data_IF_952888554978
#
_entry.id   IF_952888554978
#
_cell.length_a   1.000
_cell.length_b   1.000
_cell.length_c   1.000
_cell.angle_alpha   90.00
_cell.angle_beta   90.00
_cell.angle_gamma   90.00
#
_symmetry.space_group_name_H-M   'P 1'
#
loop_
_entity.id
_entity.type
_entity.pdbx_description
1 polymer ?
#
# COMPACT_ATOMS: atom_id res chain seq x y z
N UNK A 1 -5.51 -22.65 50.46
CA UNK A 1 -4.53 -22.08 49.25
C UNK A 1 -5.59 -22.63 47.90
N UNK A 2 -5.91 -21.22 47.40
CA UNK A 2 -6.53 -21.56 46.06
C UNK A 2 -5.70 -21.58 44.93
N UNK A 3 -5.31 -23.01 44.75
CA UNK A 3 -4.36 -22.90 43.67
C UNK A 3 -5.49 -23.08 42.07
N UNK A 4 -5.65 -22.43 41.37
CA UNK A 4 -6.22 -21.85 39.95
C UNK A 4 -5.75 -23.07 38.81
N UNK A 5 -6.12 -23.83 38.16
CA UNK A 5 -5.60 -24.32 36.95
C UNK A 5 -4.39 -23.71 36.02
N UNK A 6 -3.78 -23.77 35.59
CA UNK A 6 -2.78 -22.99 34.52
C UNK A 6 -3.96 -22.82 33.06
N UNK A 7 -4.70 -23.87 33.17
CA UNK A 7 -5.06 -23.56 31.70
C UNK A 7 -6.42 -22.77 31.36
N UNK A 8 -6.33 -22.48 32.80
CA UNK A 8 -7.96 -21.22 32.61
C UNK A 8 -6.59 -19.74 32.02
N UNK A 9 -5.60 -19.81 32.08
CA UNK A 9 -5.03 -18.70 31.68
C UNK A 9 -4.84 -18.39 30.38
N UNK A 10 -4.16 -20.09 29.54
CA UNK A 10 -3.70 -19.95 27.67
C UNK A 10 -5.33 -19.84 27.18
N UNK A 11 -6.66 -19.95 28.08
CA UNK A 11 -7.98 -19.79 27.37
C UNK A 11 -8.08 -18.54 27.07
N UNK A 12 -7.84 -17.63 28.40
CA UNK A 12 -8.26 -16.39 28.38
C UNK A 12 -6.96 -15.58 27.53
N UNK A 13 -5.99 -15.56 27.37
CA UNK A 13 -4.97 -14.90 26.32
C UNK A 13 -5.09 -15.53 24.91
N UNK A 14 -6.00 -16.58 24.68
CA UNK A 14 -6.32 -16.95 23.74
C UNK A 14 -7.45 -16.10 22.90
N UNK A 15 -8.16 -15.79 24.00
CA UNK A 15 -9.44 -14.94 23.34
C UNK A 15 -9.11 -13.75 23.82
N UNK A 16 -7.88 -13.17 24.31
CA UNK A 16 -7.96 -11.90 24.28
C UNK A 16 -7.23 -11.18 23.25
N UNK A 17 -6.23 -11.99 22.45
CA UNK A 17 -5.41 -12.25 21.61
C UNK A 17 -6.27 -11.80 19.96
N UNK A 18 -7.06 -13.29 19.66
CA UNK A 18 -8.16 -13.44 19.11
C UNK A 18 -9.27 -11.87 18.85
N UNK A 19 -9.53 -11.30 20.35
CA UNK A 19 -10.17 -10.38 20.50
C UNK A 19 -9.95 -9.16 19.73
N UNK A 20 -8.68 -9.15 20.01
CA UNK A 20 -7.56 -7.93 19.93
C UNK A 20 -7.46 -8.09 18.35
N UNK A 21 -7.01 -9.02 17.06
CA UNK A 21 -6.91 -9.22 16.04
C UNK A 21 -8.62 -8.99 15.07
N UNK A 22 -9.25 -9.39 15.95
CA UNK A 22 -10.96 -9.14 15.57
C UNK A 22 -11.18 -7.62 15.63
N UNK A 23 -11.10 -6.75 16.50
CA UNK A 23 -10.93 -5.15 16.91
C UNK A 23 -10.13 -4.86 15.61
N UNK A 24 -8.90 -5.14 15.49
CA UNK A 24 -8.04 -4.51 14.53
C UNK A 24 -7.96 -4.65 12.88
N UNK A 25 -8.67 -5.67 13.04
CA UNK A 25 -9.47 -6.01 11.30
C UNK A 25 -10.73 -4.90 11.10
N UNK A 26 -11.40 -5.07 12.20
CA UNK A 26 -12.74 -3.89 12.14
C UNK A 26 -12.16 -2.47 12.27
N UNK A 27 -11.13 -2.14 12.85
CA UNK A 27 -10.58 -1.01 12.67
C UNK A 27 -10.21 -0.50 11.65
N UNK A 28 -9.10 -1.40 10.63
CA UNK A 28 -8.49 -1.28 9.70
C UNK A 28 -9.64 -1.11 8.49
N UNK A 29 -10.64 -1.74 8.72
CA UNK A 29 -11.86 -1.69 7.25
C UNK A 29 -12.41 -0.41 7.51
N UNK A 30 -12.75 -0.03 8.50
CA UNK A 30 -13.63 1.17 9.35
C UNK A 30 -12.19 2.61 8.31
N UNK A 31 -11.26 2.36 8.51
CA UNK A 31 -9.99 3.27 8.21
C UNK A 31 -10.18 3.43 6.75
N UNK A 32 -10.22 2.39 6.23
CA UNK A 32 -9.79 2.01 4.91
C UNK A 32 -11.22 2.47 4.17
N UNK A 33 -12.10 2.55 4.80
CA UNK A 33 -13.47 3.30 4.17
C UNK A 33 -13.37 4.81 4.00
N UNK A 34 -12.89 5.32 5.64
CA UNK A 34 -12.97 6.56 5.40
C UNK A 34 -12.08 7.35 5.21
N UNK A 35 -10.58 6.12 4.20
CA UNK A 35 -9.58 6.81 3.69
C UNK A 35 -10.29 7.54 1.91
N UNK A 36 -11.26 6.01 1.65
CA UNK A 36 -11.62 6.07 0.18
C UNK A 36 -12.92 7.04 0.25
N UNK A 37 -13.80 7.40 1.11
CA UNK A 37 -14.77 8.36 0.83
C UNK A 37 -14.05 9.84 0.87
N UNK A 38 -12.39 10.14 1.69
CA UNK A 38 -11.87 11.20 1.46
C UNK A 38 -11.73 11.61 0.07
N UNK A 39 -10.89 10.25 -0.58
CA UNK A 39 -10.14 10.45 -2.01
C UNK A 39 -11.34 10.78 -2.83
N UNK A 40 -12.42 10.08 -3.03
CA UNK A 40 -13.71 10.53 -4.15
C UNK A 40 -13.92 11.86 -3.36
N UNK A 41 -13.77 12.40 -2.70
CA UNK A 41 -14.01 13.59 -2.47
C UNK A 41 -13.36 15.10 -2.72
N UNK A 42 -11.96 14.47 -2.54
CA UNK A 42 -10.86 15.10 -3.29
C UNK A 42 -11.03 15.16 -5.14
N UNK A 43 -11.16 13.89 -5.51
CA UNK A 43 -10.66 14.01 -6.57
C UNK A 43 -12.39 14.17 -7.71
N UNK A 44 -13.26 14.61 -6.78
CA UNK A 44 -14.59 15.33 -7.49
C UNK A 44 -14.44 16.71 -7.54
N UNK A 45 -13.86 17.16 -6.84
CA UNK A 45 -13.41 18.61 -6.90
C UNK A 45 -12.46 19.18 -7.95
N UNK A 46 -12.19 18.53 -9.15
CA UNK A 46 -10.85 18.58 -9.82
C UNK A 46 -10.39 18.63 -9.61
N UNK A 47 -9.19 18.71 -8.37
CA UNK A 47 -7.93 19.14 -8.21
C UNK A 47 -6.62 18.73 -8.71
N UNK A 48 -6.99 17.80 -9.76
CA UNK A 48 -6.22 17.01 -10.17
C UNK A 48 -5.42 15.22 -9.94
N UNK A 49 -4.65 15.03 -10.63
CA UNK A 49 -3.77 13.76 -9.83
C UNK A 49 -2.83 14.22 -8.73
N UNK A 50 -2.15 15.27 -8.77
CA UNK A 50 -0.84 15.87 -7.92
C UNK A 50 -1.48 15.66 -6.56
N UNK A 51 -2.83 16.40 -6.20
CA UNK A 51 -3.89 16.83 -4.72
C UNK A 51 -4.04 15.64 -4.49
N UNK A 52 -4.58 14.78 -5.33
CA UNK A 52 -5.14 13.09 -4.79
C UNK A 52 -3.95 12.28 -4.27
N UNK A 53 -2.44 12.43 -4.72
CA UNK A 53 -0.99 11.93 -3.97
C UNK A 53 -0.57 12.02 -3.48
N UNK A 54 -0.89 13.43 -2.90
CA UNK A 54 -0.19 14.19 -1.49
C UNK A 54 -1.41 13.81 -0.49
N UNK A 55 -2.97 14.05 -0.86
CA UNK A 55 -3.75 13.55 0.05
C UNK A 55 -3.61 12.06 0.32
N UNK A 56 -3.31 11.06 -0.64
CA UNK A 56 -3.07 9.92 0.22
C UNK A 56 -1.92 9.67 0.64
N UNK A 57 -0.84 10.30 0.59
CA UNK A 57 0.46 10.54 1.69
C UNK A 57 0.21 11.08 3.07
N UNK A 58 -0.73 12.23 2.92
CA UNK A 58 -0.85 12.90 4.44
C UNK A 58 -2.02 11.72 4.88
N UNK A 59 -2.98 10.75 4.32
CA UNK A 59 -4.13 10.03 5.25
C UNK A 59 -3.38 8.74 4.89
N UNK A 60 -2.58 8.23 5.13
CA UNK A 60 -2.02 7.12 4.75
C UNK A 60 -0.11 7.06 6.09
N UNK A 61 0.53 8.38 5.57
CA UNK A 61 2.10 8.74 6.34
C UNK A 61 2.47 7.64 5.58
N UNK A 62 2.82 7.47 4.28
CA UNK A 62 3.21 6.74 3.32
C UNK A 62 3.86 7.68 2.38
N UNK A 63 5.07 7.27 1.65
CA UNK A 63 5.26 7.84 0.44
C UNK A 63 4.58 7.66 -0.52
N UNK A 64 4.09 8.14 -1.38
CA UNK A 64 3.77 7.41 -2.88
C UNK A 64 4.04 7.91 -4.23
N UNK A 65 4.03 6.87 -5.13
CA UNK A 65 4.57 7.05 -6.50
C UNK A 65 3.65 6.73 -7.60
N UNK A 66 3.17 7.76 -8.41
CA UNK A 66 2.65 7.26 -9.82
C UNK A 66 3.33 7.05 -11.09
N UNK A 67 3.18 6.26 -11.65
CA UNK A 67 4.11 5.94 -12.69
C UNK A 67 3.18 5.67 -13.98
N UNK A 68 4.71 6.18 -14.97
CA UNK A 68 3.12 5.48 -16.47
C UNK A 68 3.81 4.27 -16.78
N UNK A 69 3.07 3.53 -17.86
CA UNK A 69 3.20 2.28 -18.58
C UNK A 69 4.51 1.88 -18.63
N UNK A 70 5.84 2.97 -19.09
CA UNK A 70 6.76 2.83 -19.19
C UNK A 70 7.82 3.01 -17.57
N UNK A 71 7.61 3.06 -16.39
CA UNK A 71 7.54 3.43 -15.13
C UNK A 71 8.58 4.81 -14.94
N UNK A 72 8.17 5.81 -15.81
CA UNK A 72 8.44 7.11 -15.59
C UNK A 72 7.65 7.35 -13.99
N UNK A 73 8.13 8.01 -13.45
CA UNK A 73 7.13 8.82 -12.26
C UNK A 73 6.77 9.75 -12.58
N UNK A 74 5.28 9.79 -12.84
CA UNK A 74 4.80 11.27 -13.14
C UNK A 74 4.13 12.16 -12.23
N UNK A 75 4.17 11.43 -10.67
CA UNK A 75 3.51 12.04 -9.78
C UNK A 75 4.24 11.33 -8.63
N UNK A 76 5.09 12.35 -7.26
CA UNK A 76 5.16 12.06 -6.42
C UNK A 76 5.10 12.34 -4.92
N UNK A 77 4.69 12.01 -3.85
CA UNK A 77 5.29 13.09 -2.75
C UNK A 77 5.98 11.75 -1.46
N UNK A 78 6.51 12.59 -1.06
CA UNK A 78 7.83 11.96 -0.06
C UNK A 78 7.75 12.57 0.75
N UNK A 79 7.85 11.01 2.41
CA UNK A 79 7.54 11.53 3.19
C UNK A 79 9.31 11.49 4.18
N UNK A 80 9.40 12.33 5.09
CA UNK A 80 10.52 13.35 5.22
C UNK A 80 11.78 12.29 5.88
N UNK A 81 11.09 10.78 6.09
CA UNK A 81 12.22 10.08 6.49
C UNK A 81 12.66 9.21 5.10
N UNK A 82 11.85 9.40 4.11
CA UNK A 82 12.69 8.73 2.71
C UNK A 82 13.48 9.82 2.07
N UNK A 83 13.48 11.15 2.40
CA UNK A 83 14.36 11.91 1.74
C UNK A 83 15.61 11.76 1.18
N UNK A 84 16.16 10.83 1.89
CA UNK A 84 17.99 10.45 2.35
C UNK A 84 17.98 9.51 1.27
N UNK A 85 16.73 8.23 0.94
CA UNK A 85 16.79 7.41 -0.16
C UNK A 85 16.03 7.45 -1.02
N UNK A 86 15.77 8.76 -1.45
CA UNK A 86 14.93 8.78 -2.48
C UNK A 86 15.17 8.56 -3.90
N UNK A 87 16.60 8.69 -4.16
CA UNK A 87 17.49 8.86 -5.35
C UNK A 87 17.63 7.18 -6.01
N UNK A 88 18.15 6.35 -4.52
CA UNK A 88 17.93 4.84 -4.82
C UNK A 88 16.21 4.06 -5.09
N UNK A 89 15.81 4.80 -4.74
CA UNK A 89 14.29 4.34 -4.60
C UNK A 89 13.96 4.72 -6.58
N UNK A 90 14.17 5.50 -6.45
CA UNK A 90 13.69 6.14 -7.57
C UNK A 90 14.37 5.55 -8.92
N UNK A 91 15.51 5.22 -8.83
CA UNK A 91 16.29 4.34 -9.53
C UNK A 91 15.64 2.81 -9.27
N UNK A 92 15.46 2.43 -8.80
CA UNK A 92 14.76 1.27 -8.65
C UNK A 92 13.63 1.15 -9.23
N UNK A 93 13.04 1.68 -8.99
CA UNK A 93 11.21 1.55 -9.51
C UNK A 93 11.32 2.23 -11.06
N UNK A 94 12.32 2.62 -11.60
CA UNK A 94 12.56 2.92 -12.53
C UNK A 94 13.16 1.63 -13.73
N UNK A 95 13.12 0.30 -13.29
CA UNK A 95 13.80 -0.17 -14.26
C UNK A 95 12.42 -1.59 -13.93
N UNK A 96 12.41 -1.60 -15.32
CA UNK A 96 11.38 -3.32 -15.07
C UNK A 96 11.70 -4.42 -14.75
N UNK A 97 12.50 -5.17 -14.99
CA UNK A 97 13.09 -6.15 -14.43
C UNK A 97 13.07 -6.33 -12.50
N UNK A 98 13.06 -4.73 -12.07
CA UNK A 98 12.59 -4.32 -11.06
C UNK A 98 10.71 -4.69 -10.90
N UNK A 99 9.44 -4.94 -11.45
CA UNK A 99 8.85 -5.28 -11.02
C UNK A 99 8.22 -6.45 -10.64
N UNK A 100 7.47 -6.78 -9.79
CA UNK A 100 6.76 -8.10 -9.73
C UNK A 100 6.34 -8.70 -11.00
N UNK A 101 7.15 -10.13 -11.22
CA UNK A 101 6.54 -10.89 -12.34
C UNK A 101 5.49 -10.76 -12.91
N UNK A 102 4.30 -11.12 -11.72
CA UNK A 102 2.86 -11.05 -11.84
C UNK A 102 2.72 -9.60 -12.42
N UNK A 103 3.63 -8.64 -12.12
CA UNK A 103 3.04 -6.84 -12.75
C UNK A 103 3.53 -6.59 -14.08
N UNK A 104 4.71 -7.59 -14.41
CA UNK A 104 5.73 -7.17 -15.63
C UNK A 104 4.68 -7.59 -17.28
N UNK A 105 3.74 -7.95 -16.45
CA UNK A 105 2.69 -8.25 -17.94
C UNK A 105 1.74 -7.58 -17.88
N UNK A 106 2.00 -6.23 -18.95
CA UNK A 106 0.45 -5.26 -18.41
C UNK A 106 -0.46 -5.74 -19.27
N UNK A 107 -0.61 -6.63 -19.85
CA UNK A 107 -1.88 -7.30 -20.81
C UNK A 107 -2.52 -8.43 -19.85
N UNK A 108 -1.43 -8.46 -18.78
CA UNK A 108 -2.29 -9.77 -18.04
C UNK A 108 -2.26 -8.85 -16.57
N UNK A 109 -2.59 -7.81 -15.96
CA UNK A 109 -2.29 -7.41 -14.80
C UNK A 109 -3.85 -7.46 -14.35
N UNK A 110 -4.53 -6.96 -15.22
CA UNK A 110 -5.91 -7.13 -15.05
C UNK A 110 -6.49 -8.75 -14.31
N UNK A 111 -6.09 -10.15 -14.64
CA UNK A 111 -6.15 -11.41 -14.28
C UNK A 111 -5.77 -11.53 -13.00
N UNK A 112 -4.62 -10.99 -12.67
CA UNK A 112 -4.23 -10.94 -11.04
C UNK A 112 -5.65 -11.48 -9.78
N UNK A 113 -5.58 -12.32 -9.23
CA UNK A 113 -6.31 -11.87 -7.98
C UNK A 113 -6.28 -11.17 -6.90
N UNK A 114 -4.61 -11.20 -6.53
CA UNK A 114 -3.65 -10.14 -5.45
C UNK A 114 -3.43 -9.00 -6.52
N UNK A 115 -3.97 -8.09 -7.09
CA UNK A 115 -3.32 -6.81 -7.79
C UNK A 115 -2.17 -5.71 -7.18
N UNK A 116 -2.65 -6.21 -5.60
CA UNK A 116 -1.17 -5.03 -4.50
C UNK A 116 -0.32 -6.48 -4.13
N UNK A 117 0.54 -6.12 -4.33
CA UNK A 117 1.90 -6.82 -4.33
C UNK A 117 3.31 -6.43 -3.26
N UNK A 118 3.22 -6.79 -2.17
CA UNK A 118 4.50 -6.75 -1.47
C UNK A 118 6.01 -6.62 -2.09
N UNK A 119 6.90 -5.78 -2.27
CA UNK A 119 8.34 -5.89 -2.83
C UNK A 119 9.13 -5.03 -1.66
N UNK A 120 10.52 -5.82 -1.16
CA UNK A 120 11.67 -5.18 -1.27
C UNK A 120 12.22 -4.71 -1.65
N UNK A 121 12.67 -2.77 -1.20
CA UNK A 121 13.57 -2.51 -2.06
C UNK A 121 14.68 -2.68 -1.52
N UNK A 122 15.89 -2.38 -2.85
CA UNK A 122 17.38 -2.45 -2.45
C UNK A 122 17.75 -1.27 -1.12
N UNK A 123 17.30 -0.81 -0.18
CA UNK A 123 17.10 -0.05 0.43
C UNK A 123 16.90 -1.33 2.01
N UNK A 124 17.77 -1.61 3.19
CA UNK A 124 17.46 -2.50 3.93
C UNK A 124 16.11 -1.88 4.65
N UNK A 125 15.30 -3.02 5.21
CA UNK A 125 13.98 -2.34 5.88
C UNK A 125 13.15 -1.67 5.51
N UNK A 126 13.14 -1.25 3.99
CA UNK A 126 12.42 -0.80 3.40
C UNK A 126 11.60 -1.84 2.61
N UNK A 127 10.13 -1.66 2.18
CA UNK A 127 9.19 -2.11 1.35
C UNK A 127 8.15 -1.00 0.90
N UNK A 128 7.96 -1.64 -0.55
CA UNK A 128 6.51 -0.92 -1.10
C UNK A 128 5.48 -1.74 -1.14
N UNK A 129 4.49 -1.18 -1.35
CA UNK A 129 2.80 -1.68 -2.13
C UNK A 129 3.20 -1.68 -3.50
N UNK A 130 3.22 -2.21 -4.60
CA UNK A 130 3.04 -1.80 -5.60
C UNK A 130 1.30 -2.46 -5.99
N UNK A 131 0.75 -1.42 -7.17
CA UNK A 131 -0.41 -1.83 -7.55
C UNK A 131 -0.61 -1.63 -9.17
N UNK A 132 -1.01 -2.40 -9.98
CA UNK A 132 -1.20 -1.98 -11.39
C UNK A 132 -2.36 -0.49 -11.30
N UNK A 133 -2.70 0.33 -12.08
CA UNK A 133 -3.37 1.62 -12.82
C UNK A 133 -3.77 0.67 -14.29
N UNK A 134 -5.12 0.22 -13.91
CA UNK A 134 -5.78 -0.90 -15.18
C UNK A 134 -6.56 0.27 -15.76
N UNK A 135 -6.88 0.33 -17.18
CA UNK A 135 -7.90 0.83 -18.03
C UNK A 135 -8.00 0.12 -19.04
N UNK A 136 -8.84 -0.61 -19.33
CA UNK A 136 -9.61 -0.88 -20.52
C UNK A 136 -8.94 -2.30 -20.53
N UNK A 137 -8.90 -2.79 -19.19
CA UNK A 137 -7.96 -4.28 -19.26
C UNK A 137 -6.77 -4.24 -19.33
N UNK A 138 -6.05 -3.16 -19.62
CA UNK A 138 -4.87 -2.90 -19.81
C UNK A 138 -4.12 -2.21 -18.66
N UNK A 139 -2.92 -2.57 -18.41
CA UNK A 139 -1.89 -1.96 -17.36
C UNK A 139 -1.04 -0.48 -17.96
N UNK A 140 -1.94 0.82 -17.32
CA UNK A 140 -1.61 1.39 -17.71
C UNK A 140 -0.20 2.64 -16.87
N UNK A 141 -0.06 2.20 -16.07
CA UNK A 141 0.66 2.45 -15.06
C UNK A 141 0.82 1.71 -13.43
N UNK A 142 1.64 2.29 -12.66
CA UNK A 142 1.72 1.84 -11.57
C UNK A 142 1.45 2.77 -10.16
N UNK A 143 0.98 2.34 -9.01
CA UNK A 143 1.33 2.96 -7.59
C UNK A 143 1.84 2.20 -7.16
N UNK A 144 3.13 3.46 -6.13
CA UNK A 144 3.80 2.62 -5.18
C UNK A 144 3.64 3.13 -3.70
#
# INVERSE_FOLDING_TARGET
MLTLPVEQRIRLVEKAVVSLLVDRKGQIERRGTQIYRQLTQISSRNEGMSELVDAMARLTGKAIAVQDKRLHILYSTVQPQFVAYWDDIESFLRKHDNLPVELQDRHRVSEIENAVQLQSLPTPGLARLVAPIITKSIGRGYLS
#
